data_IF_533795761241
#
_entry.id   IF_533795761241
#
_cell.length_a   1.000
_cell.length_b   1.000
_cell.length_c   1.000
_cell.angle_alpha   90.00
_cell.angle_beta   90.00
_cell.angle_gamma   90.00
#
_symmetry.space_group_name_H-M   'P 1'
#
loop_
_entity.id
_entity.type
_entity.pdbx_description
1 polymer ?
#
# COMPACT_ATOMS: atom_id res chain seq x y z
N UNK A 1 -1.13 27.85 9.08
CA UNK A 1 -2.21 26.64 8.44
C UNK A 1 -3.01 25.82 9.91
N UNK A 2 -4.28 25.66 9.61
CA UNK A 2 -4.76 24.93 10.49
C UNK A 2 -4.72 24.06 10.81
N UNK A 3 -4.48 23.05 12.01
CA UNK A 3 -3.59 22.08 12.29
C UNK A 3 -4.71 21.08 10.87
N UNK A 4 -6.02 21.13 11.07
CA UNK A 4 -6.63 20.23 10.17
C UNK A 4 -6.40 20.50 8.80
N UNK A 5 -6.07 21.88 8.36
CA UNK A 5 -5.64 21.79 6.42
C UNK A 5 -4.22 21.49 6.19
N UNK A 6 -3.40 21.36 7.39
CA UNK A 6 -2.14 20.59 7.77
C UNK A 6 -2.26 18.88 7.22
N UNK A 7 -2.91 18.40 8.21
CA UNK A 7 -3.37 16.96 7.92
C UNK A 7 -3.98 17.09 6.80
N UNK A 8 -4.69 16.93 6.16
CA UNK A 8 -5.25 16.83 4.81
C UNK A 8 -4.22 17.05 3.64
N UNK A 9 -3.57 18.13 3.43
CA UNK A 9 -2.47 18.35 2.84
C UNK A 9 -1.28 16.86 2.95
N UNK A 10 -1.01 16.40 3.73
CA UNK A 10 -0.24 15.27 3.92
C UNK A 10 -0.96 14.27 4.23
N UNK A 11 -2.28 13.88 4.46
CA UNK A 11 -2.94 12.61 3.40
C UNK A 11 -3.01 13.16 2.13
N UNK A 12 -3.12 14.01 1.27
CA UNK A 12 -3.31 13.92 -0.08
C UNK A 12 -1.96 13.63 -0.22
N UNK A 13 -1.15 14.30 -0.24
CA UNK A 13 0.68 13.67 -0.16
C UNK A 13 0.77 12.03 -0.29
N UNK A 14 0.24 11.76 0.93
CA UNK A 14 -0.22 10.03 0.95
C UNK A 14 -0.86 9.31 0.06
N UNK A 15 -1.83 9.80 -0.40
CA UNK A 15 -2.69 9.38 -2.14
C UNK A 15 -1.95 9.62 -3.11
N UNK A 16 -1.32 10.88 -3.46
CA UNK A 16 -0.50 11.08 -4.73
C UNK A 16 0.65 10.06 -4.67
N UNK A 17 1.52 9.86 -3.38
CA UNK A 17 2.60 8.80 -3.47
C UNK A 17 2.26 6.82 -3.70
N UNK A 18 1.04 7.10 -3.12
CA UNK A 18 0.51 5.77 -3.40
C UNK A 18 0.19 5.48 -4.68
N UNK A 19 -0.59 6.71 -5.38
CA UNK A 19 -1.27 6.64 -6.75
C UNK A 19 0.47 6.49 -8.14
N UNK A 20 1.27 7.11 -7.88
CA UNK A 20 2.81 7.49 -8.28
C UNK A 20 3.93 6.23 -8.14
N UNK A 21 3.51 5.37 -6.91
CA UNK A 21 4.00 3.98 -6.63
C UNK A 21 3.36 3.01 -8.10
N UNK A 22 1.75 2.98 -7.73
CA UNK A 22 1.17 1.61 -8.45
C UNK A 22 1.45 1.77 -9.94
N UNK A 23 1.71 3.38 -10.38
CA UNK A 23 2.13 3.56 -11.60
C UNK A 23 3.34 3.02 -12.02
N UNK A 24 4.49 3.57 -11.17
CA UNK A 24 5.85 3.18 -11.00
C UNK A 24 5.67 1.47 -11.22
N UNK A 25 5.06 1.08 -10.47
CA UNK A 25 4.80 -0.64 -10.51
C UNK A 25 4.84 -0.98 -11.65
N UNK A 26 3.46 -0.36 -12.64
CA UNK A 26 3.21 -0.85 -14.07
C UNK A 26 4.17 -1.01 -14.84
N UNK A 27 5.00 0.41 -14.55
CA UNK A 27 6.08 0.82 -15.37
C UNK A 27 7.36 -0.59 -15.37
N UNK A 28 7.69 -0.66 -14.25
CA UNK A 28 8.97 -1.31 -13.65
C UNK A 28 8.44 -3.03 -14.26
N UNK A 29 6.83 -3.23 -14.17
CA UNK A 29 6.70 -4.60 -14.52
C UNK A 29 6.66 -4.75 -16.18
N UNK A 30 6.29 -3.80 -16.84
CA UNK A 30 6.62 -3.50 -18.32
C UNK A 30 7.79 -3.98 -18.93
N UNK A 31 8.99 -2.82 -18.33
CA UNK A 31 10.10 -3.30 -18.58
C UNK A 31 11.02 -4.73 -18.07
N UNK A 32 10.10 -5.62 -17.10
CA UNK A 32 10.61 -6.94 -17.00
C UNK A 32 11.20 -6.82 -15.56
N UNK A 33 11.54 -5.36 -15.08
CA UNK A 33 11.66 -5.50 -13.61
C UNK A 33 11.30 -6.03 -12.44
N UNK A 34 10.61 -7.05 -12.37
CA UNK A 34 9.77 -8.10 -11.62
C UNK A 34 10.02 -7.52 -10.01
N UNK A 35 10.97 -7.87 -9.34
CA UNK A 35 11.23 -7.24 -8.23
C UNK A 35 10.97 -5.56 -7.64
N UNK A 36 11.65 -4.96 -8.43
CA UNK A 36 11.22 -3.45 -8.30
C UNK A 36 9.60 -3.37 -8.59
N UNK A 37 8.66 -4.16 -9.33
CA UNK A 37 7.60 -3.82 -9.88
C UNK A 37 6.88 -4.27 -8.02
N UNK A 38 7.22 -5.42 -7.59
CA UNK A 38 6.95 -6.21 -6.09
C UNK A 38 6.72 -4.97 -5.31
N UNK A 39 8.16 -4.11 -5.23
CA UNK A 39 8.01 -3.38 -4.16
C UNK A 39 7.29 -2.15 -4.33
N UNK A 40 7.27 -1.29 -5.32
CA UNK A 40 6.37 -0.59 -5.87
C UNK A 40 4.82 -1.06 -5.54
N UNK A 41 4.48 -2.53 -5.99
CA UNK A 41 3.37 -2.46 -5.30
C UNK A 41 3.08 -2.41 -3.99
N UNK A 42 3.59 -3.10 -3.06
CA UNK A 42 3.81 -3.14 -2.10
C UNK A 42 3.51 -1.31 -1.50
N UNK A 43 4.76 -0.66 -2.02
CA UNK A 43 4.82 0.94 -1.22
C UNK A 43 3.70 1.87 -1.30
N UNK A 44 2.72 1.27 -2.70
CA UNK A 44 1.53 1.75 -3.20
C UNK A 44 0.23 1.40 -2.12
N UNK A 45 0.13 0.13 -1.66
CA UNK A 45 -0.66 -0.39 -0.69
C UNK A 45 -0.38 0.18 0.34
N UNK A 46 0.51 0.14 1.18
CA UNK A 46 1.65 1.08 1.97
C UNK A 46 1.18 2.36 2.78
N UNK A 47 1.68 3.20 1.55
CA UNK A 47 0.79 4.63 1.70
C UNK A 47 -0.30 5.17 1.57
N UNK A 48 -1.06 4.04 0.83
CA UNK A 48 -2.72 4.69 0.98
C UNK A 48 -3.23 4.28 2.03
N UNK A 49 -2.75 3.04 3.19
CA UNK A 49 -3.12 2.40 4.53
C UNK A 49 -2.42 4.05 5.27
N UNK A 50 -1.17 4.74 5.08
CA UNK A 50 -0.61 5.36 5.60
C UNK A 50 -1.77 6.64 5.54
N UNK A 51 -2.30 7.01 4.40
CA UNK A 51 -3.27 8.24 4.45
C UNK A 51 -4.42 7.74 5.46
N UNK A 52 -5.11 6.63 5.19
CA UNK A 52 -6.24 6.43 6.28
C UNK A 52 -5.60 6.50 7.65
N UNK A 53 -5.20 5.60 7.87
CA UNK A 53 -4.70 5.91 9.36
C UNK A 53 -4.59 7.05 10.04
N UNK A 54 -3.95 7.70 9.23
CA UNK A 54 -3.48 8.91 9.25
C UNK A 54 -4.63 9.94 9.52
N UNK A 55 -5.42 9.95 9.31
CA UNK A 55 -6.93 10.22 9.25
C UNK A 55 -7.76 9.71 10.36
N UNK A 56 -7.58 8.94 11.16
CA UNK A 56 -7.68 8.48 12.54
C UNK A 56 -6.54 9.09 13.35
N UNK A 57 -5.82 10.10 13.22
CA UNK A 57 -4.76 10.21 14.15
C UNK A 57 -3.59 9.07 14.71
N UNK A 58 -3.26 7.96 13.95
CA UNK A 58 -2.87 7.35 13.97
C UNK A 58 -1.52 7.48 12.81
N UNK A 59 -0.19 7.27 14.01
CA UNK A 59 0.57 7.57 13.29
C UNK A 59 2.11 6.78 13.73
N UNK A 60 2.33 6.19 12.66
CA UNK A 60 3.58 4.94 12.38
C UNK A 60 4.85 5.02 11.77
N UNK A 61 5.90 4.72 12.23
CA UNK A 61 7.30 5.30 11.71
C UNK A 61 8.07 3.90 11.22
N UNK A 62 7.35 2.94 11.59
CA UNK A 62 7.85 1.50 11.26
C UNK A 62 7.23 0.25 10.40
N UNK A 63 7.10 -0.43 9.71
CA UNK A 63 6.41 -0.75 8.71
C UNK A 63 5.80 -1.73 9.76
N UNK A 64 6.19 -2.17 10.54
CA UNK A 64 5.58 -3.65 11.30
C UNK A 64 4.09 -2.80 12.14
N UNK A 65 4.48 -1.58 12.72
CA UNK A 65 3.63 -0.98 13.37
C UNK A 65 2.65 -0.60 12.32
N UNK A 66 2.61 -0.01 11.13
CA UNK A 66 1.79 0.49 10.41
C UNK A 66 0.85 -0.87 10.02
N UNK A 67 1.16 -2.17 9.88
CA UNK A 67 0.42 -3.12 9.33
C UNK A 67 0.09 -3.53 10.59
N UNK A 68 0.52 -3.62 11.81
CA UNK A 68 -0.08 -3.94 12.96
C UNK A 68 -1.64 -3.38 13.34
N UNK A 69 -1.37 -1.81 12.86
CA UNK A 69 -2.69 -0.97 13.32
C UNK A 69 -3.83 -1.33 11.77
N UNK A 70 -2.94 -1.34 10.83
CA UNK A 70 -4.22 -1.73 9.39
C UNK A 70 -4.84 -3.26 9.81
N UNK A 71 -4.26 -3.92 10.26
CA UNK A 71 -5.11 -5.31 10.91
C UNK A 71 -6.08 -4.89 11.92
N UNK A 72 -5.36 -4.23 12.87
CA UNK A 72 -6.45 -4.26 14.32
C UNK A 72 -7.40 -2.81 13.81
N UNK A 73 -7.25 -2.17 13.48
CA UNK A 73 -8.14 -1.31 13.31
C UNK A 73 -9.16 -0.87 11.91
N UNK A 74 -8.38 -1.61 10.90
CA UNK A 74 -9.22 -1.53 9.56
C UNK A 74 -9.77 -3.07 9.05
N UNK A 75 -9.17 -4.35 9.38
CA UNK A 75 -9.49 -5.33 9.10
C UNK A 75 -10.21 -6.23 10.10
N UNK A 76 -9.55 -6.43 11.08
CA UNK A 76 -10.31 -6.83 12.44
C UNK A 76 -11.88 -6.14 12.53
N UNK A 77 -12.03 -4.88 12.19
CA UNK A 77 -13.20 -4.27 12.21
C UNK A 77 -14.11 -4.13 11.02
N UNK A 78 -13.69 -5.12 10.15
CA UNK A 78 -14.78 -5.10 8.85
C UNK A 78 -14.65 -3.87 7.85
N UNK A 79 -13.58 -3.24 8.13
CA UNK A 79 -13.87 -1.75 7.02
C UNK A 79 -12.98 -2.01 5.80
N UNK A 80 -12.26 -3.16 6.16
CA UNK A 80 -11.29 -3.62 5.22
C UNK A 80 -11.42 -5.58 5.17
N UNK A 81 -11.67 -5.79 4.03
CA UNK A 81 -11.95 -7.13 3.70
C UNK A 81 -10.24 -8.31 4.43
N UNK A 82 -10.78 -9.28 4.87
CA UNK A 82 -9.51 -10.45 5.34
C UNK A 82 -8.89 -10.56 4.09
N UNK A 83 -9.58 -10.64 2.66
CA UNK A 83 -8.84 -11.07 1.62
C UNK A 83 -7.20 -10.03 1.41
N UNK A 84 -7.91 -8.87 2.06
CA UNK A 84 -7.24 -7.26 1.71
C UNK A 84 -6.02 -7.14 2.98
N UNK A 85 -6.57 -7.84 3.75
CA UNK A 85 -5.86 -8.31 4.59
C UNK A 85 -4.20 -9.52 4.68
N UNK A 86 -4.51 -10.21 3.97
CA UNK A 86 -4.32 -11.58 3.58
C UNK A 86 -3.04 -11.39 2.46
N UNK A 87 -3.44 -9.82 1.30
CA UNK A 87 -2.66 -9.90 0.50
C UNK A 87 -1.45 -8.49 1.09
N UNK A 88 -1.94 -7.65 1.57
CA UNK A 88 -0.71 -6.54 1.97
C UNK A 88 0.13 -7.39 3.02
N UNK A 89 -0.35 -8.78 3.76
CA UNK A 89 0.98 -9.68 4.13
C UNK A 89 1.68 -10.19 3.26
N UNK A 90 0.91 -10.93 2.36
CA UNK A 90 1.47 -11.50 1.12
C UNK A 90 2.67 -10.60 0.37
N UNK A 91 2.39 -9.28 0.15
CA UNK A 91 2.93 -7.76 -1.02
C UNK A 91 4.42 -7.86 0.48
N UNK A 92 3.74 -7.61 1.64
CA UNK A 92 5.46 -7.38 2.69
C UNK A 92 6.29 -7.99 2.29
N UNK A 93 5.76 -9.80 2.89
CA UNK A 93 7.04 -10.64 2.66
C UNK A 93 7.45 -10.90 1.14
N UNK A 94 6.51 -11.00 0.01
CA UNK A 94 7.59 -11.04 -1.13
C UNK A 94 8.52 -9.34 -1.69
N UNK A 95 8.20 -8.27 -1.07
CA UNK A 95 8.43 -7.12 -1.24
C UNK A 95 9.78 -7.38 -0.18
N UNK A 96 10.06 -8.11 1.13
CA UNK A 96 10.72 -8.40 2.12
C UNK A 96 11.98 -9.08 1.30
N UNK A 97 11.41 -10.79 0.71
CA UNK A 97 12.36 -11.40 0.16
C UNK A 97 13.12 -10.77 -1.53
N UNK A 98 12.34 -9.61 -1.99
CA UNK A 98 12.74 -9.41 -3.47
C UNK A 98 13.96 -7.86 -3.36
N UNK A 99 13.90 -7.44 -1.81
CA UNK A 99 15.00 -6.57 -1.51
C UNK A 99 16.13 -6.91 -0.96
N UNK A 100 15.51 -8.28 0.36
CA UNK A 100 17.06 -8.11 1.13
C UNK A 100 17.57 -9.58 0.99
N UNK A 101 17.21 -10.78 0.15
CA UNK A 101 17.56 -11.74 -0.33
C UNK A 101 18.21 -11.94 -1.57
N UNK A 102 19.37 -12.92 -1.63
CA UNK A 102 20.17 -13.04 -3.07
C UNK A 102 19.19 -14.37 -3.07
N UNK A 103 19.27 -14.27 -4.80
CA UNK A 103 18.47 -15.28 -5.98
C UNK A 103 17.17 -15.46 -5.97
N UNK A 104 16.48 -14.32 -5.18
CA UNK A 104 15.13 -14.24 -5.24
C UNK A 104 14.38 -13.66 -6.72
N UNK A 105 13.54 -14.67 -7.32
CA UNK A 105 12.90 -14.25 -8.82
C UNK A 105 11.76 -14.74 -8.99
N UNK A 106 10.91 -13.69 -9.11
CA UNK A 106 9.12 -13.70 -9.42
C UNK A 106 9.31 -13.60 -10.70
N UNK A 107 7.83 -14.33 -10.83
CA UNK A 107 6.87 -14.57 -12.50
C UNK A 107 5.99 -13.38 -12.88
N UNK A 108 6.23 -13.55 -13.94
CA UNK A 108 5.62 -12.04 -14.52
C UNK A 108 4.06 -11.97 -13.86
N UNK A 109 3.28 -13.31 -14.45
CA UNK A 109 1.92 -13.46 -14.07
C UNK A 109 1.54 -13.53 -12.62
N UNK A 110 2.40 -13.77 -11.54
CA UNK A 110 2.25 -13.79 -9.93
C UNK A 110 2.63 -12.18 -10.08
N UNK A 111 3.61 -11.29 -10.38
CA UNK A 111 3.59 -9.72 -10.53
C UNK A 111 2.47 -9.12 -10.91
N UNK A 112 2.05 -9.59 -12.23
CA UNK A 112 0.44 -8.85 -12.78
C UNK A 112 -0.91 -8.99 -11.62
N UNK A 113 -0.56 -9.92 -11.07
CA UNK A 113 -1.98 -10.43 -10.17
C UNK A 113 -1.85 -9.76 -9.29
N UNK A 114 -0.61 -9.28 -8.56
CA UNK A 114 -0.48 -8.55 -7.49
C UNK A 114 -1.05 -7.18 -7.89
N UNK A 115 -0.48 -6.90 -9.20
CA UNK A 115 -0.82 -5.72 -9.06
C UNK A 115 -2.02 -4.75 -9.46
N UNK A 116 -2.71 -6.35 -10.09
CA UNK A 116 -4.30 -5.82 -10.46
C UNK A 116 -5.11 -6.35 -9.04
N UNK A 117 -4.52 -7.26 -7.79
CA UNK A 117 -5.32 -7.28 -6.61
C UNK A 117 -4.95 -5.73 -6.25
N UNK A 118 -3.48 -5.26 -5.76
CA UNK A 118 -3.11 -4.16 -5.11
C UNK A 118 -4.28 -2.71 -5.89
N UNK A 119 -4.45 -2.60 -6.93
CA UNK A 119 -5.59 -1.61 -7.73
C UNK A 119 -6.68 -1.68 -7.04
N UNK A 120 -7.25 -2.87 -6.75
CA UNK A 120 -8.58 -2.93 -6.36
C UNK A 120 -8.62 -2.61 -4.55
N UNK A 121 -7.33 -3.20 -3.85
CA UNK A 121 -7.09 -2.72 -2.43
C UNK A 121 -6.79 -1.20 -2.41
N UNK A 122 -6.28 -0.51 -2.90
CA UNK A 122 -6.12 0.95 -2.96
C UNK A 122 -7.27 2.07 -3.13
N UNK A 123 -8.37 1.55 -4.57
CA UNK A 123 -9.42 1.50 -4.73
C UNK A 123 -10.60 1.55 -3.37
N UNK A 124 -10.37 0.01 -2.42
CA UNK A 124 -10.93 0.01 -1.65
C UNK A 124 -10.82 0.83 -0.18
N UNK A 125 -9.44 0.44 0.01
CA UNK A 125 -9.21 1.23 1.26
C UNK A 125 -9.25 3.31 0.90
N UNK A 126 -9.06 3.49 -0.15
CA UNK A 126 -9.28 4.65 -0.70
C UNK A 126 -11.17 5.56 -0.09
N UNK A 127 -11.38 4.61 -0.38
CA UNK A 127 -13.24 4.92 0.13
C UNK A 127 -13.40 5.02 0.99
N UNK A 128 -12.48 4.42 2.19
CA UNK A 128 -12.51 5.02 3.92
C UNK A 128 -11.87 6.47 4.04
N UNK A 129 -11.47 7.20 3.13
CA UNK A 129 -11.04 9.04 3.04
C UNK A 129 -12.17 9.71 3.19
N UNK A 130 -12.27 10.59 3.91
CA UNK A 130 -13.09 11.82 3.79
C UNK A 130 -13.00 12.85 3.13
N UNK A 131 -11.97 13.39 2.91
CA UNK A 131 -11.46 14.78 2.15
C UNK A 131 -11.85 13.52 0.55
N UNK A 132 -12.52 14.67 -0.41
CA UNK A 132 -11.91 14.70 -1.83
C UNK A 132 -11.06 15.22 -2.29
N UNK A 133 -10.79 13.82 -2.95
CA UNK A 133 -9.17 13.76 -3.97
C UNK A 133 -9.56 14.65 -5.26
#
# INVERSE_FOLDING_TARGET
>A
MKDAERLNTIISYWIIKSQESLEAAGDELKAGRLSFSVNRIYYACFYMITAVLLQENLHFKKHSGLRAAFHQNLVKTDKVSREHGKLFDELFEARQRGDYFELVFFERPMVEYWLNRAQDFINDVKSLLRIAS
#
